data_IF_010001908953
#
_entry.id   IF_010001908953
#
_cell.length_a   1.000
_cell.length_b   1.000
_cell.length_c   1.000
_cell.angle_alpha   90.00
_cell.angle_beta   90.00
_cell.angle_gamma   90.00
#
_symmetry.space_group_name_H-M   'P 1'
#
loop_
_entity.id
_entity.type
_entity.pdbx_description
1 polymer ?
#
# COMPACT_ATOMS: atom_id res chain seq x y z
N UNK A 1 62.35 40.43 -17.86
CA UNK A 1 61.59 40.17 -16.89
C UNK A 1 61.80 38.75 -15.77
N UNK A 2 62.20 38.94 -14.66
CA UNK A 2 61.61 39.25 -13.72
C UNK A 2 59.83 38.18 -13.74
N UNK A 3 60.29 37.42 -12.94
CA UNK A 3 60.40 36.43 -12.22
C UNK A 3 59.49 35.25 -11.51
N UNK A 4 59.80 34.15 -11.47
CA UNK A 4 58.89 33.34 -10.82
C UNK A 4 59.29 33.23 -9.34
N UNK A 5 57.64 34.02 -8.33
CA UNK A 5 57.68 33.96 -7.12
C UNK A 5 56.11 33.87 -6.49
N UNK A 6 56.34 33.14 -5.52
CA UNK A 6 54.86 32.66 -5.16
C UNK A 6 54.02 31.52 -5.14
N UNK A 7 54.90 31.08 -5.37
CA UNK A 7 54.61 29.20 -4.90
C UNK A 7 54.62 28.98 -3.09
N UNK A 8 53.20 29.22 -2.44
CA UNK A 8 53.33 28.83 -0.75
C UNK A 8 53.73 29.89 -0.52
N UNK A 9 52.37 30.52 0.12
CA UNK A 9 52.50 30.86 2.03
C UNK A 9 50.75 31.54 1.57
N UNK A 10 49.69 31.29 2.31
CA UNK A 10 49.64 31.03 3.66
C UNK A 10 48.10 30.50 3.84
N UNK A 11 48.12 29.74 4.19
CA UNK A 11 46.81 28.96 4.86
C UNK A 11 45.27 29.45 4.76
N UNK A 12 44.60 29.31 4.14
CA UNK A 12 42.86 28.69 4.35
C UNK A 12 42.29 27.37 5.26
N UNK A 13 43.20 27.53 6.17
CA UNK A 13 41.96 26.69 7.17
C UNK A 13 40.83 27.63 7.56
N UNK A 14 39.49 26.40 7.23
CA UNK A 14 38.55 26.24 8.04
C UNK A 14 37.28 25.56 7.33
N UNK A 15 37.60 24.61 7.43
CA UNK A 15 36.20 23.52 8.20
C UNK A 15 34.82 24.17 7.80
N UNK A 16 34.08 23.78 6.46
CA UNK A 16 32.82 23.47 7.19
C UNK A 16 32.47 22.01 5.89
N UNK A 17 32.35 21.10 7.09
CA UNK A 17 32.07 19.92 6.58
C UNK A 17 30.46 20.30 7.06
N UNK A 18 30.04 20.57 5.63
CA UNK A 18 27.65 21.04 5.80
C UNK A 18 28.01 19.34 5.97
N UNK A 19 27.78 18.75 7.56
CA UNK A 19 26.83 17.99 7.74
C UNK A 19 25.39 18.41 7.49
N UNK A 20 24.77 18.45 6.16
CA UNK A 20 23.59 17.87 5.46
C UNK A 20 23.29 16.84 6.53
N UNK A 21 22.59 17.25 7.46
CA UNK A 21 21.69 17.04 8.11
C UNK A 21 20.39 16.19 7.64
N UNK A 22 20.52 14.98 7.31
CA UNK A 22 19.83 14.55 6.28
C UNK A 22 19.09 13.77 7.07
N UNK A 23 17.88 14.72 7.31
CA UNK A 23 16.56 15.06 7.92
C UNK A 23 16.12 13.47 6.81
N UNK A 24 15.82 12.48 7.66
CA UNK A 24 15.01 10.87 7.43
C UNK A 24 13.42 11.90 7.45
N UNK A 25 12.87 12.28 6.10
CA UNK A 25 11.80 12.87 6.10
C UNK A 25 11.16 11.40 6.76
N UNK A 26 10.58 11.14 7.51
CA UNK A 26 9.63 10.09 8.03
C UNK A 26 8.35 10.08 7.26
N UNK A 27 8.57 9.32 5.95
CA UNK A 27 7.35 9.92 5.05
C UNK A 27 6.19 9.32 5.47
N UNK A 28 5.24 10.61 5.83
CA UNK A 28 4.20 10.38 6.13
C UNK A 28 4.02 9.66 5.11
N UNK A 29 2.98 8.41 5.68
CA UNK A 29 2.81 7.41 4.56
C UNK A 29 1.78 8.38 3.93
N UNK A 30 2.05 8.39 2.76
CA UNK A 30 0.93 9.19 1.75
C UNK A 30 -0.12 8.66 1.88
N UNK A 31 -1.73 9.11 1.67
CA UNK A 31 -2.58 8.96 0.53
C UNK A 31 -2.17 8.51 -0.19
N UNK A 32 -2.03 7.46 -0.99
CA UNK A 32 -1.62 6.71 -2.57
C UNK A 32 -2.72 7.68 -2.95
N UNK A 33 -2.28 8.04 -4.05
CA UNK A 33 -3.40 8.68 -4.86
C UNK A 33 -3.73 8.05 -6.03
N UNK A 34 -5.09 8.01 -7.02
CA UNK A 34 -4.97 6.93 -8.17
C UNK A 34 -4.35 7.34 -8.67
N UNK A 35 -3.06 8.81 -9.05
CA UNK A 35 -2.31 8.96 -10.31
C UNK A 35 -0.89 8.17 -9.57
N UNK A 36 -0.84 8.11 -8.53
CA UNK A 36 0.44 7.42 -7.53
C UNK A 36 0.31 6.18 -8.28
N UNK A 37 -0.76 5.29 -8.07
CA UNK A 37 -1.01 3.63 -8.34
C UNK A 37 -0.84 3.74 -9.85
N UNK A 38 -1.39 4.78 -10.73
CA UNK A 38 -1.17 5.07 -12.24
C UNK A 38 -0.06 4.16 -12.59
N UNK A 39 0.73 5.75 -12.09
CA UNK A 39 2.35 5.88 -12.24
C UNK A 39 2.98 4.27 -11.57
N UNK A 40 3.23 3.64 -10.66
CA UNK A 40 3.18 2.14 -10.49
C UNK A 40 3.32 1.15 -11.55
N UNK A 41 1.82 1.62 -11.91
CA UNK A 41 1.54 0.35 -13.24
C UNK A 41 2.11 0.55 -13.88
N UNK A 42 2.30 1.84 -14.78
CA UNK A 42 2.83 2.36 -15.53
C UNK A 42 4.55 2.03 -16.07
N UNK A 43 5.07 1.98 -15.05
CA UNK A 43 6.46 1.66 -14.85
C UNK A 43 6.49 0.33 -14.39
N UNK A 44 6.07 -0.34 -13.91
CA UNK A 44 6.16 -1.52 -13.29
C UNK A 44 5.45 -2.84 -13.42
N UNK A 45 4.35 -2.75 -13.92
CA UNK A 45 3.46 -3.77 -14.37
C UNK A 45 3.69 -3.91 -15.79
N UNK A 46 3.01 -2.62 -16.29
CA UNK A 46 2.97 -2.41 -18.38
C UNK A 46 4.01 -2.24 -18.54
N UNK A 47 5.12 -1.47 -18.12
CA UNK A 47 6.37 -0.88 -18.49
C UNK A 47 6.88 -1.47 -19.78
N UNK A 48 6.88 -2.99 -19.98
CA UNK A 48 6.79 -3.45 -21.17
C UNK A 48 6.45 -2.69 -22.33
N UNK A 49 5.10 -2.51 -22.23
CA UNK A 49 4.40 -2.16 -23.38
C UNK A 49 4.27 -1.21 -24.36
N UNK A 50 4.22 -1.02 -25.48
CA UNK A 50 4.25 0.52 -25.86
C UNK A 50 3.38 1.38 -25.12
N UNK A 51 3.62 2.89 -24.88
CA UNK A 51 2.72 3.20 -24.04
C UNK A 51 1.21 3.93 -24.48
N UNK A 52 1.37 3.55 -25.99
CA UNK A 52 -0.26 3.83 -27.03
C UNK A 52 -0.88 2.88 -26.88
N UNK A 53 -0.41 1.16 -26.49
CA UNK A 53 -1.06 0.10 -26.27
C UNK A 53 -0.99 -0.38 -24.58
N UNK A 54 -0.75 0.43 -23.92
CA UNK A 54 -0.71 0.03 -22.73
C UNK A 54 -1.51 0.32 -21.80
N UNK A 55 -2.87 1.63 -22.03
CA UNK A 55 -3.55 1.99 -21.80
C UNK A 55 -4.62 0.75 -20.86
N UNK A 56 -5.25 -0.26 -21.71
CA UNK A 56 -5.83 -1.21 -21.03
C UNK A 56 -5.49 -2.13 -19.58
N UNK A 57 -4.01 -2.55 -19.94
CA UNK A 57 -3.24 -3.05 -18.96
C UNK A 57 -3.27 -2.03 -18.03
N UNK A 58 -2.90 -0.49 -17.77
CA UNK A 58 -2.76 0.11 -16.79
C UNK A 58 -3.89 0.38 -16.10
N UNK A 59 -5.02 0.47 -16.90
CA UNK A 59 -6.74 0.16 -16.42
C UNK A 59 -7.16 -0.47 -15.41
N UNK A 60 -6.83 -1.81 -15.78
CA UNK A 60 -6.98 -3.05 -15.32
C UNK A 60 -6.29 -3.10 -14.03
N UNK A 61 -4.62 -3.13 -14.10
CA UNK A 61 -4.02 -2.63 -12.92
C UNK A 61 -4.02 -2.02 -11.89
N UNK A 62 -4.87 -1.02 -12.19
CA UNK A 62 -4.94 0.58 -11.20
C UNK A 62 -6.52 0.04 -10.34
N UNK A 63 -7.26 -0.53 -11.21
CA UNK A 63 -8.46 -1.35 -10.68
C UNK A 63 -9.05 -1.97 -11.25
N UNK A 64 -8.72 -3.50 -11.51
CA UNK A 64 -9.62 -4.46 -11.83
C UNK A 64 -10.97 -4.52 -12.11
N UNK A 65 -10.98 -4.06 -11.03
CA UNK A 65 -13.22 -3.94 -10.61
C UNK A 65 -13.54 -2.87 -11.43
N UNK A 66 -13.13 -1.48 -11.47
CA UNK A 66 -13.57 -0.30 -11.89
C UNK A 66 -13.16 -0.31 -13.77
N UNK A 67 -11.85 -0.89 -14.23
CA UNK A 67 -11.96 -1.62 -15.60
C UNK A 67 -12.77 -2.27 -15.92
N UNK A 68 -13.33 -3.41 -15.75
CA UNK A 68 -14.53 -4.39 -15.87
C UNK A 68 -15.83 -3.66 -16.23
N UNK A 69 -15.79 -2.67 -15.21
CA UNK A 69 -17.34 -1.86 -14.78
C UNK A 69 -17.54 -0.93 -16.21
N UNK A 70 -16.41 -0.09 -16.72
CA UNK A 70 -16.51 0.81 -16.95
C UNK A 70 -15.79 0.52 -18.86
N UNK A 71 -14.92 -0.45 -18.91
CA UNK A 71 -14.73 -1.02 -20.52
C UNK A 71 -15.01 -2.47 -20.22
N UNK A 72 -16.61 -2.48 -21.00
CA UNK A 72 -17.12 -3.58 -20.80
C UNK A 72 -16.53 -4.61 -22.30
N UNK A 73 -16.10 -3.42 -23.58
CA UNK A 73 -15.63 -3.30 -24.35
C UNK A 73 -14.40 -2.82 -24.33
N UNK A 74 -12.73 -3.58 -24.37
CA UNK A 74 -11.41 -3.02 -24.02
C UNK A 74 -11.45 -2.01 -25.18
N UNK A 75 -10.87 -0.59 -24.91
CA UNK A 75 -10.09 0.29 -26.07
C UNK A 75 -9.30 -0.72 -27.37
N UNK A 76 -9.39 -0.09 -28.37
CA UNK A 76 -8.58 -0.28 -29.29
C UNK A 76 -6.94 0.09 -28.90
N UNK A 77 -5.76 -0.36 -29.31
CA UNK A 77 -5.01 -0.09 -29.15
C UNK A 77 -5.04 1.39 -29.79
N UNK A 78 -4.15 2.24 -29.31
CA UNK A 78 -4.00 3.78 -29.52
C UNK A 78 -5.71 4.91 -29.86
N UNK A 79 -7.18 4.08 -29.34
CA UNK A 79 -8.19 4.71 -28.98
C UNK A 79 -8.02 5.50 -28.01
N UNK A 80 -8.73 6.93 -27.79
CA UNK A 80 -8.75 7.64 -26.42
C UNK A 80 -10.22 8.22 -26.28
N UNK A 81 -11.10 7.46 -25.57
CA UNK A 81 -12.71 7.42 -25.07
C UNK A 81 -12.42 8.48 -24.05
N UNK A 82 -12.75 9.85 -23.60
CA UNK A 82 -12.34 10.56 -23.19
C UNK A 82 -13.51 10.43 -21.90
N UNK A 83 -14.56 10.52 -21.90
CA UNK A 83 -15.71 9.45 -21.32
C UNK A 83 -15.37 8.49 -20.58
N UNK A 84 -15.16 7.31 -21.11
CA UNK A 84 -14.74 6.21 -20.31
C UNK A 84 -13.25 6.69 -18.84
N UNK A 85 -12.28 6.85 -19.72
CA UNK A 85 -11.57 7.46 -19.10
C UNK A 85 -11.84 8.53 -18.02
N UNK A 86 -12.80 9.49 -18.30
CA UNK A 86 -13.29 10.08 -16.73
C UNK A 86 -14.17 9.40 -16.04
N UNK A 87 -15.01 8.49 -16.29
CA UNK A 87 -16.10 7.47 -15.59
C UNK A 87 -14.96 6.30 -14.80
N UNK A 88 -14.31 5.95 -15.26
CA UNK A 88 -13.06 4.93 -14.76
C UNK A 88 -11.96 5.84 -13.70
N UNK A 89 -11.22 6.66 -14.06
CA UNK A 89 -11.18 7.80 -13.15
C UNK A 89 -11.85 7.84 -11.71
N UNK A 90 -13.35 8.28 -11.85
CA UNK A 90 -13.98 8.10 -10.72
C UNK A 90 -14.47 7.39 -10.11
N UNK A 91 -14.51 6.50 -10.84
CA UNK A 91 -14.50 5.20 -9.89
C UNK A 91 -13.33 4.19 -9.18
N UNK A 92 -12.12 4.29 -9.90
CA UNK A 92 -10.50 4.44 -9.34
C UNK A 92 -10.45 4.74 -7.91
N UNK A 93 -10.49 6.38 -7.69
CA UNK A 93 -10.37 6.90 -6.90
C UNK A 93 -11.25 6.54 -5.73
N UNK A 94 -12.55 6.35 -6.23
CA UNK A 94 -13.13 6.29 -5.00
C UNK A 94 -13.04 4.30 -4.30
N UNK A 95 -12.44 3.91 -5.21
CA UNK A 95 -12.10 2.25 -4.97
C UNK A 95 -10.61 2.00 -4.24
N UNK A 96 -9.96 3.03 -4.90
CA UNK A 96 -8.55 3.36 -3.52
C UNK A 96 -8.92 4.36 -2.32
N UNK A 97 -9.95 4.69 -2.30
CA UNK A 97 -10.43 5.34 -1.07
C UNK A 97 -10.77 4.26 0.21
N UNK A 98 -11.96 3.40 -0.49
CA UNK A 98 -12.75 2.61 0.31
C UNK A 98 -11.35 1.33 0.44
N UNK A 99 -10.61 0.74 -0.12
CA UNK A 99 -9.59 0.02 0.03
C UNK A 99 -8.62 0.40 1.36
N UNK A 100 -8.41 1.84 1.47
CA UNK A 100 -7.20 2.50 2.68
C UNK A 100 -8.10 2.48 3.78
N UNK A 101 -9.58 2.31 3.65
CA UNK A 101 -10.88 2.78 4.94
C UNK A 101 -10.74 1.08 5.51
N UNK A 102 -10.86 0.53 4.30
CA UNK A 102 -11.41 -1.41 4.83
C UNK A 102 -10.06 -1.63 5.84
N UNK A 103 -8.48 -1.37 4.53
CA UNK A 103 -7.40 -2.15 5.61
C UNK A 103 -7.00 -1.28 6.71
N UNK A 104 -7.36 0.21 7.10
CA UNK A 104 -7.12 0.92 8.48
C UNK A 104 -8.20 -0.03 9.27
N UNK A 105 -9.63 -0.35 8.92
CA UNK A 105 -10.09 -0.93 9.73
C UNK A 105 -10.05 -2.64 10.15
N UNK A 106 -9.66 -3.36 9.15
CA UNK A 106 -8.63 -4.49 9.16
C UNK A 106 -7.52 -4.02 10.00
N UNK A 107 -6.46 -3.78 10.01
CA UNK A 107 -5.15 -3.09 10.96
C UNK A 107 -5.59 -3.08 12.58
N UNK A 108 -6.84 -2.20 12.97
CA UNK A 108 -7.43 -2.03 14.05
C UNK A 108 -7.92 -3.17 14.54
N UNK A 109 -8.85 -4.30 13.85
CA UNK A 109 -9.05 -5.07 14.79
C UNK A 109 -8.07 -6.28 14.88
N UNK A 110 -7.25 -6.47 13.93
CA UNK A 110 -6.04 -7.26 14.32
C UNK A 110 -5.23 -6.74 15.72
N UNK A 111 -5.17 -5.65 15.74
CA UNK A 111 -4.29 -5.13 16.87
C UNK A 111 -5.14 -4.63 17.70
N UNK A 112 -6.58 -5.17 17.73
CA UNK A 112 -7.65 -5.65 19.20
C UNK A 112 -7.48 -6.72 19.47
N UNK A 113 -7.51 -7.42 18.42
CA UNK A 113 -7.85 -9.17 18.89
C UNK A 113 -6.75 -10.00 19.32
N UNK A 114 -5.52 -9.04 19.61
CA UNK A 114 -3.98 -9.38 20.43
C UNK A 114 -3.95 -9.01 21.17
N UNK A 115 -5.02 -8.09 22.07
CA UNK A 115 -4.94 -7.85 23.49
C UNK A 115 -6.08 -8.91 24.25
N UNK A 116 -6.67 -9.83 23.67
CA UNK A 116 -7.60 -10.59 24.32
C UNK A 116 -6.88 -11.68 24.29
N UNK A 117 -6.43 -12.31 23.73
CA UNK A 117 -5.37 -13.53 24.27
C UNK A 117 -4.90 -13.96 25.04
N UNK A 118 -4.44 -12.75 25.95
CA UNK A 118 -2.74 -13.21 26.65
C UNK A 118 -3.85 -13.42 27.62
N UNK A 119 -4.99 -13.55 27.88
CA UNK A 119 -5.44 -13.57 29.38
C UNK A 119 -6.69 -15.08 29.52
N UNK A 120 -6.19 -15.63 28.69
CA UNK A 120 -6.79 -17.33 28.71
C UNK A 120 -5.22 -18.44 29.15
N UNK A 121 -4.52 -18.46 29.38
CA UNK A 121 -3.42 -18.77 30.02
C UNK A 121 -2.84 -19.14 31.23
N UNK A 122 -3.88 -19.21 32.16
CA UNK A 122 -3.95 -19.47 33.78
C UNK A 122 -5.08 -20.08 34.61
N UNK A 123 -5.09 -21.42 34.15
CA UNK A 123 -5.98 -22.09 35.30
C UNK A 123 -5.44 -23.78 34.78
N UNK A 124 -4.75 -23.52 35.80
CA UNK A 124 -4.14 -25.12 36.61
C UNK A 124 -5.16 -25.36 37.28
N UNK A 125 -5.59 -26.92 36.86
CA UNK A 125 -6.20 -28.08 37.77
C UNK A 125 -6.99 -27.72 38.74
N UNK A 126 -8.06 -28.65 38.93
CA UNK A 126 -7.07 -30.17 38.90
C UNK A 126 -9.10 -31.23 38.67
N UNK A 127 -8.58 -32.19 38.69
CA UNK A 127 -9.31 -33.92 38.23
C UNK A 127 -10.24 -34.42 38.94
N UNK A 128 -11.28 -34.95 38.43
CA UNK A 128 -12.31 -35.99 38.89
C UNK A 128 -13.61 -35.72 39.11
N UNK A 129 -14.59 -36.05 38.74
CA UNK A 129 -15.12 -36.96 39.17
C UNK A 129 -16.18 -37.42 38.54
N UNK A 130 -16.23 -39.59 38.82
CA UNK A 130 -17.40 -39.72 38.04
C UNK A 130 -18.80 -40.02 38.17
N UNK A 131 -19.69 -40.02 38.25
CA UNK A 131 -21.26 -40.47 38.41
C UNK A 131 -21.96 -40.08 36.89
N UNK A 132 -23.08 -41.08 36.61
CA UNK A 132 -23.81 -42.22 36.79
C UNK A 132 -25.32 -41.71 36.90
N UNK A 133 -26.45 -41.97 36.61
CA UNK A 133 -27.30 -41.96 35.92
C UNK A 133 -28.01 -42.02 34.56
N UNK A 134 -28.44 -43.04 34.25
CA UNK A 134 -29.72 -43.84 34.31
C UNK A 134 -30.65 -43.26 34.44
N UNK A 135 -32.22 -43.55 33.51
CA UNK A 135 -33.22 -43.24 34.32
C UNK A 135 -33.95 -43.28 32.67
N UNK A 136 -34.41 -43.87 32.19
CA UNK A 136 -35.77 -43.95 32.15
C UNK A 136 -37.02 -43.53 31.89
N UNK A 137 -37.52 -43.32 30.78
CA UNK A 137 -38.94 -43.77 31.17
C UNK A 137 -39.73 -42.37 30.37
N UNK A 138 -40.82 -42.52 28.89
CA UNK A 138 -41.82 -43.79 28.73
C UNK A 138 -42.97 -42.56 27.60
N UNK A 139 -43.50 -43.76 26.68
CA UNK A 139 -45.03 -42.98 25.78
C UNK A 139 -45.58 -41.96 26.47
N UNK A 140 -45.88 -41.27 25.21
CA UNK A 140 -47.19 -40.87 25.19
C UNK A 140 -47.24 -40.11 24.02
#
# INVERSE_FOLDING_TARGET
MRGFSFMVTLGLLLTATTDGMSSKKKRRKGRISVYDRKRECETETCGHLVPLEAKNCVHECVSPDCYRKTYAEPLEDGEINLQLSKNFMACAQRDIKNSMVAKRRSDRQAASGSATSKSAATAHGPASDSSRQKGESRQE
#
